data_IF_699325530402
#
_entry.id   IF_699325530402
#
_cell.length_a   1.000
_cell.length_b   1.000
_cell.length_c   1.000
_cell.angle_alpha   90.00
_cell.angle_beta   90.00
_cell.angle_gamma   90.00
#
_symmetry.space_group_name_H-M   'P 1'
#
loop_
_entity.id
_entity.type
_entity.pdbx_description
1 polymer ?
#
# COMPACT_ATOMS: atom_id res chain seq x y z
N UNK A 1 -3.65 -25.25 3.40
CA UNK A 1 -4.49 -24.35 2.88
C UNK A 1 -4.72 -23.08 2.75
N UNK A 2 -3.82 -22.21 2.36
CA UNK A 2 -3.33 -21.00 2.26
C UNK A 2 -4.69 -19.92 2.22
N UNK A 3 -5.00 -19.20 2.82
CA UNK A 3 -5.98 -18.61 2.53
C UNK A 3 -6.24 -17.16 1.88
N UNK A 4 -6.08 -17.48 0.99
CA UNK A 4 -6.20 -15.89 -0.06
C UNK A 4 -7.04 -14.77 0.75
N UNK A 5 -7.12 -13.78 1.45
CA UNK A 5 -8.09 -12.79 1.74
C UNK A 5 -7.63 -12.39 0.39
N UNK A 6 -8.66 -11.73 -0.59
CA UNK A 6 -9.15 -10.92 -1.38
C UNK A 6 -8.67 -9.54 -0.83
N UNK A 7 -7.72 -9.17 -0.40
CA UNK A 7 -7.72 -8.00 0.70
C UNK A 7 -7.26 -6.89 -0.43
N UNK A 8 -8.35 -6.86 -1.28
CA UNK A 8 -8.25 -5.14 -1.99
C UNK A 8 -8.89 -3.85 -1.62
N UNK A 9 -8.15 -2.55 -1.65
CA UNK A 9 -9.04 -1.81 -1.76
C UNK A 9 -9.76 -1.51 -2.95
N UNK A 10 -11.26 -0.84 -2.27
CA UNK A 10 -12.25 -0.64 -3.40
C UNK A 10 -11.78 0.35 -4.23
N UNK A 11 -11.84 -0.03 -6.02
CA UNK A 11 -11.51 0.85 -7.09
C UNK A 11 -9.94 0.58 -7.49
N UNK A 12 -8.92 -0.15 -6.24
CA UNK A 12 -7.55 -0.08 -7.01
C UNK A 12 -7.20 -1.51 -8.00
N UNK A 13 -8.21 -2.49 -8.28
CA UNK A 13 -8.06 -3.63 -8.80
C UNK A 13 -7.33 -5.02 -8.32
N UNK A 14 -5.91 -4.23 -7.38
CA UNK A 14 -5.05 -5.03 -7.32
C UNK A 14 -5.06 -5.48 -6.01
N UNK A 15 -4.81 -6.60 -5.17
CA UNK A 15 -4.70 -7.39 -3.80
C UNK A 15 -3.02 -6.90 -3.11
N UNK A 16 -3.25 -6.67 -1.77
CA UNK A 16 -2.53 -5.92 -0.75
C UNK A 16 -1.16 -7.09 -1.01
N UNK A 17 -1.24 -8.44 -1.54
CA UNK A 17 -0.27 -9.60 -1.83
C UNK A 17 0.40 -9.23 -3.15
N UNK A 18 -0.19 -8.78 -3.80
CA UNK A 18 0.91 -8.28 -5.17
C UNK A 18 1.57 -7.15 -5.38
N UNK A 19 1.64 -6.03 -4.13
CA UNK A 19 2.45 -4.69 -3.89
C UNK A 19 3.48 -4.97 -3.48
N UNK A 20 4.49 -4.55 -4.20
CA UNK A 20 5.88 -4.40 -3.64
C UNK A 20 6.01 -3.02 -2.75
N UNK A 21 5.98 -2.03 -3.10
CA UNK A 21 6.55 -0.57 -2.73
C UNK A 21 4.99 0.82 -2.82
N UNK A 22 5.07 1.47 -2.19
CA UNK A 22 4.58 2.86 -2.96
C UNK A 22 5.03 4.10 -2.35
N UNK A 23 5.29 5.54 -3.37
CA UNK A 23 5.15 6.22 -2.97
C UNK A 23 4.11 7.32 -3.03
N UNK A 24 3.77 8.52 -2.48
CA UNK A 24 2.56 9.50 -2.72
C UNK A 24 3.21 10.80 -2.99
N UNK A 25 1.99 11.58 -3.90
CA UNK A 25 2.92 12.96 -4.38
C UNK A 25 1.49 13.85 -4.54
N UNK A 26 0.64 15.02 -3.83
CA UNK A 26 -0.40 15.71 -4.00
C UNK A 26 -1.79 14.92 -4.29
N UNK A 27 -1.58 13.87 -3.23
CA UNK A 27 -2.75 12.69 -3.76
C UNK A 27 -3.01 11.84 -4.11
N UNK A 28 -1.56 11.90 -5.54
CA UNK A 28 -1.68 10.45 -6.10
C UNK A 28 -0.51 9.84 -5.49
N UNK A 29 -0.85 8.04 -5.81
CA UNK A 29 0.20 7.29 -5.16
C UNK A 29 0.63 6.83 -6.57
N UNK A 30 1.47 6.16 -6.16
CA UNK A 30 2.61 5.27 -7.39
C UNK A 30 3.08 4.10 -6.40
N UNK A 31 2.60 2.93 -7.17
CA UNK A 31 2.74 1.51 -6.39
C UNK A 31 3.26 0.58 -7.37
N UNK A 32 4.26 0.44 -7.08
CA UNK A 32 5.04 -0.84 -7.98
C UNK A 32 4.42 -2.15 -6.96
N UNK A 33 4.50 -2.84 -8.15
CA UNK A 33 4.14 -4.81 -8.18
C UNK A 33 5.06 -5.30 -8.07
N UNK A 34 4.89 -6.35 -7.51
CA UNK A 34 5.66 -7.60 -6.89
C UNK A 34 6.72 -7.96 -8.32
N UNK A 35 5.43 -7.94 -9.60
CA UNK A 35 6.08 -8.53 -11.14
C UNK A 35 6.59 -7.44 -11.96
N UNK A 36 6.86 -6.36 -11.16
CA UNK A 36 7.78 -5.25 -11.38
C UNK A 36 6.93 -4.07 -12.63
N UNK A 37 5.74 -4.00 -12.75
CA UNK A 37 4.86 -3.68 -12.93
C UNK A 37 4.57 -2.26 -11.83
N UNK A 38 4.43 -0.72 -12.76
CA UNK A 38 4.03 0.25 -11.52
C UNK A 38 2.47 0.52 -12.25
N UNK A 39 2.01 1.42 -11.38
CA UNK A 39 0.13 1.69 -11.30
C UNK A 39 0.39 3.38 -10.88
N UNK A 40 -0.32 3.86 -11.08
CA UNK A 40 -1.03 5.11 -10.40
C UNK A 40 -2.38 4.98 -10.17
N UNK A 41 -2.55 5.19 -9.06
CA UNK A 41 -3.92 5.64 -8.72
C UNK A 41 -4.11 6.71 -7.58
N UNK A 42 -5.56 7.28 -8.03
CA UNK A 42 -6.09 8.54 -7.12
C UNK A 42 -7.03 7.69 -6.27
N UNK A 43 -7.00 7.30 -4.85
CA UNK A 43 -8.45 7.15 -4.12
C UNK A 43 -9.49 8.46 -3.79
N UNK A 44 -10.32 7.77 -3.82
CA UNK A 44 -11.33 9.16 -3.06
C UNK A 44 -10.97 9.76 -1.81
N UNK A 45 -10.59 8.44 -1.02
CA UNK A 45 -9.93 8.80 0.00
C UNK A 45 -8.55 8.57 0.38
N UNK A 46 -7.73 9.39 -0.18
CA UNK A 46 -6.31 9.40 0.46
C UNK A 46 -6.24 8.95 2.01
N UNK A 47 -6.52 9.27 2.72
CA UNK A 47 -6.37 8.80 4.22
C UNK A 47 -6.48 6.63 4.58
N UNK A 48 -7.65 6.93 3.88
CA UNK A 48 -7.92 5.17 3.66
C UNK A 48 -6.88 4.31 2.90
N UNK A 49 -7.05 5.16 1.85
CA UNK A 49 -5.94 4.16 0.87
C UNK A 49 -4.70 4.04 1.88
N UNK A 50 -4.03 5.28 2.25
CA UNK A 50 -2.72 4.87 3.09
C UNK A 50 -2.36 4.46 4.02
N UNK A 51 -3.66 4.57 5.05
CA UNK A 51 -3.95 3.32 6.19
C UNK A 51 -3.86 2.21 5.69
N UNK A 52 -4.70 1.63 4.89
CA UNK A 52 -4.57 0.10 4.08
C UNK A 52 -2.92 -0.48 3.59
N UNK A 53 -2.49 0.21 2.93
CA UNK A 53 -1.33 0.38 2.70
C UNK A 53 -0.08 0.08 3.61
N UNK A 54 -0.51 0.71 5.12
CA UNK A 54 -0.02 0.72 6.01
C UNK A 54 -0.16 -0.76 6.53
N UNK A 55 -1.40 -0.56 6.78
CA UNK A 55 -2.57 -1.71 7.59
C UNK A 55 -1.09 -3.86 7.03
N UNK A 56 -1.41 -3.30 5.46
CA UNK A 56 -0.84 -4.47 4.59
C UNK A 56 0.34 -4.21 4.91
N UNK A 57 1.79 -3.35 5.53
CA UNK A 57 2.85 -3.61 5.36
C UNK A 57 3.41 -3.16 3.91
N UNK A 58 2.52 -2.99 3.13
CA UNK A 58 3.58 -2.39 2.23
C UNK A 58 4.61 -1.09 2.34
N UNK A 59 5.91 -1.23 1.59
CA UNK A 59 6.82 -0.67 1.37
C UNK A 59 6.31 0.92 1.54
N UNK A 60 6.39 1.90 2.14
CA UNK A 60 6.94 3.14 1.54
C UNK A 60 8.07 3.94 1.70
N UNK A 61 8.56 4.20 0.33
CA UNK A 61 9.90 4.80 -0.63
C UNK A 61 10.37 6.51 0.11
N UNK A 62 9.15 6.95 0.64
CA UNK A 62 9.86 8.67 0.38
C UNK A 62 9.85 8.57 2.23
N UNK A 63 10.12 7.37 2.96
CA UNK A 63 10.63 7.57 3.97
C UNK A 63 11.52 6.27 4.18
N UNK A 64 12.87 7.06 4.37
CA UNK A 64 14.05 6.67 5.01
C UNK A 64 14.37 6.16 6.11
N UNK A 65 13.14 6.82 6.85
CA UNK A 65 13.25 6.58 8.08
C UNK A 65 12.61 5.45 8.40
N UNK A 66 13.37 4.48 9.13
CA UNK A 66 12.53 3.51 9.74
C UNK A 66 11.29 3.79 11.14
N UNK A 67 10.23 3.02 10.59
CA UNK A 67 9.22 2.96 11.02
C UNK A 67 8.87 2.40 12.64
N UNK A 68 9.37 3.43 13.46
CA UNK A 68 9.28 3.43 14.62
C UNK A 68 7.88 2.61 14.86
N UNK A 69 7.59 0.73 15.03
CA UNK A 69 6.37 0.53 15.85
C UNK A 69 5.94 1.06 17.00
N UNK A 70 4.95 1.42 16.94
CA UNK A 70 4.19 1.80 18.28
C UNK A 70 4.66 1.02 19.21
N UNK A 71 4.60 1.43 20.62
CA UNK A 71 4.62 0.56 21.62
C UNK A 71 4.27 -0.54 21.69
N UNK A 72 4.19 -2.20 21.40
CA UNK A 72 3.66 -3.47 21.84
C UNK A 72 3.42 -3.15 23.38
N UNK A 73 2.35 -2.86 23.63
CA UNK A 73 1.81 -2.97 24.72
C UNK A 73 2.14 -4.09 25.56
#
# INVERSE_FOLDING_TARGET
MRMGTNNTYPGFGHPASELSAFTNTLDVFIISLKDGAIVQFTPEDTHGFLSWLQKNSVRNINTDEPYKQPPRR
#
